data_IF_660484552747
#
_entry.id   IF_660484552747
#
_cell.length_a   1.000
_cell.length_b   1.000
_cell.length_c   1.000
_cell.angle_alpha   90.00
_cell.angle_beta   90.00
_cell.angle_gamma   90.00
#
_symmetry.space_group_name_H-M   'P 1'
#
loop_
_entity.id
_entity.type
_entity.pdbx_description
1 polymer ?
#
# COMPACT_ATOMS: atom_id res chain seq x y z
N UNK A 1 25.37 -15.51 -19.02
CA UNK A 1 24.93 -16.03 -17.83
C UNK A 1 23.74 -14.71 -17.62
N UNK A 2 22.19 -14.84 -17.71
CA UNK A 2 21.55 -13.83 -17.73
C UNK A 2 21.47 -13.97 -15.88
N UNK A 3 21.44 -12.12 -15.21
CA UNK A 3 21.79 -12.19 -13.88
C UNK A 3 20.33 -12.83 -13.32
N UNK A 4 20.59 -13.41 -12.29
CA UNK A 4 19.17 -13.76 -11.73
C UNK A 4 17.92 -12.63 -11.87
N UNK A 5 16.97 -13.33 -11.35
CA UNK A 5 15.70 -12.13 -11.33
C UNK A 5 15.62 -11.62 -10.00
N UNK A 6 15.65 -10.42 -10.15
CA UNK A 6 16.43 -9.21 -9.21
C UNK A 6 14.89 -9.33 -7.65
N UNK A 7 14.60 -10.18 -7.21
CA UNK A 7 13.38 -10.40 -6.19
C UNK A 7 13.36 -8.94 -5.27
N UNK A 8 12.68 -7.98 -6.13
CA UNK A 8 12.50 -7.05 -4.56
C UNK A 8 12.01 -7.67 -3.26
N UNK A 9 12.72 -6.96 -1.98
CA UNK A 9 12.32 -7.36 -1.10
C UNK A 9 10.93 -6.72 -1.32
N UNK A 10 9.67 -7.80 -0.23
CA UNK A 10 8.42 -7.29 -0.41
C UNK A 10 8.49 -6.25 0.79
N UNK A 11 7.59 -5.30 0.73
CA UNK A 11 7.18 -4.68 1.88
C UNK A 11 6.79 -5.37 3.39
N UNK A 12 7.12 -4.71 4.21
CA UNK A 12 6.91 -5.24 5.88
C UNK A 12 5.13 -4.95 5.44
N UNK A 13 4.20 -5.76 6.10
CA UNK A 13 2.80 -4.98 6.67
C UNK A 13 2.68 -3.87 7.46
N UNK A 14 1.70 -3.33 6.99
CA UNK A 14 1.12 -2.04 7.97
C UNK A 14 1.32 -2.78 9.54
N UNK A 15 1.48 -1.75 10.64
CA UNK A 15 1.71 -2.53 11.61
C UNK A 15 0.29 -1.42 12.30
N UNK A 16 -0.77 -1.80 12.79
CA UNK A 16 -2.02 -0.88 13.32
C UNK A 16 -1.53 -1.04 14.77
N UNK A 17 -0.51 -1.63 15.64
CA UNK A 17 -0.92 -2.38 17.17
C UNK A 17 0.22 -0.73 17.89
N UNK A 18 0.63 0.37 17.10
CA UNK A 18 1.40 0.97 17.88
C UNK A 18 0.86 2.84 17.19
N UNK A 19 1.71 3.72 17.26
CA UNK A 19 1.96 5.09 16.74
C UNK A 19 1.36 4.82 15.34
N UNK A 20 0.12 4.62 14.72
CA UNK A 20 0.07 4.12 13.34
C UNK A 20 0.37 5.68 12.40
N UNK A 21 0.86 6.64 12.78
CA UNK A 21 1.22 7.91 12.43
C UNK A 21 2.38 7.41 11.81
N UNK A 22 3.64 7.19 12.64
CA UNK A 22 5.14 6.57 12.28
C UNK A 22 4.57 5.48 11.40
N UNK A 23 3.98 4.43 12.09
CA UNK A 23 4.02 3.41 10.97
C UNK A 23 3.60 3.02 9.54
N UNK A 24 2.48 4.39 9.21
CA UNK A 24 2.32 4.85 8.07
C UNK A 24 3.43 5.36 7.18
N UNK A 25 4.22 6.39 8.07
CA UNK A 25 5.24 6.78 7.27
C UNK A 25 6.66 5.78 7.17
N UNK A 26 6.80 4.82 7.80
CA UNK A 26 7.36 3.56 7.54
C UNK A 26 7.21 3.42 6.57
N UNK A 27 5.75 2.54 6.25
CA UNK A 27 5.09 1.73 5.37
C UNK A 27 5.15 2.78 4.02
N UNK A 28 4.65 3.68 4.10
CA UNK A 28 5.10 4.84 2.93
C UNK A 28 6.42 4.77 2.05
N UNK A 29 7.39 4.52 3.02
CA UNK A 29 8.52 5.08 2.42
C UNK A 29 9.08 3.21 1.85
N UNK A 30 8.92 2.33 2.54
CA UNK A 30 8.72 0.70 2.35
C UNK A 30 7.74 0.38 0.07
N UNK A 31 6.81 1.31 0.87
CA UNK A 31 6.00 1.62 -0.70
C UNK A 31 6.65 1.85 -1.71
N UNK A 32 7.94 2.32 -2.04
CA UNK A 32 8.43 2.62 -2.92
C UNK A 32 9.39 1.46 -4.04
N UNK A 33 8.51 0.49 -3.43
CA UNK A 33 8.31 -1.04 -3.79
C UNK A 33 7.78 -0.83 -5.24
N UNK A 34 6.25 -0.17 -5.45
CA UNK A 34 5.76 0.08 -6.69
C UNK A 34 7.20 0.78 -7.34
N UNK A 35 7.24 1.85 -7.09
CA UNK A 35 8.55 1.98 -8.13
C UNK A 35 9.77 1.38 -8.66
N UNK A 36 10.12 0.46 -7.90
CA UNK A 36 11.18 -0.31 -8.13
C UNK A 36 10.57 -1.63 -8.61
N UNK A 37 9.85 -2.43 -8.58
CA UNK A 37 8.46 -3.22 -9.29
C UNK A 37 7.91 -3.08 -10.44
N UNK A 38 8.21 -1.93 -11.23
CA UNK A 38 7.26 -0.88 -11.69
C UNK A 38 6.08 -1.47 -11.99
N UNK A 39 5.16 -1.45 -10.94
CA UNK A 39 3.46 -1.39 -10.80
C UNK A 39 3.07 0.00 -11.19
N UNK A 40 4.06 1.06 -10.91
CA UNK A 40 3.82 2.18 -10.77
C UNK A 40 2.95 2.96 -12.22
N UNK A 41 3.26 1.73 -13.02
CA UNK A 41 2.81 1.91 -14.38
C UNK A 41 1.90 1.11 -15.26
N UNK A 42 1.48 0.65 -13.97
CA UNK A 42 0.05 -0.42 -13.82
C UNK A 42 -1.20 0.46 -13.62
N UNK A 43 -2.38 -0.34 -13.88
CA UNK A 43 -3.69 0.07 -13.95
C UNK A 43 -3.50 0.77 -12.37
N UNK A 44 -4.72 1.17 -12.05
CA UNK A 44 -4.63 2.04 -10.16
C UNK A 44 -5.59 1.04 -9.40
N UNK A 45 -6.32 0.34 -10.69
CA UNK A 45 -6.50 -0.76 -9.62
C UNK A 45 -5.51 -2.10 -9.44
N UNK A 46 -4.52 -2.62 -10.01
CA UNK A 46 -3.66 -3.24 -9.51
C UNK A 46 -2.53 -2.98 -8.92
N UNK A 47 -2.50 -1.88 -9.08
CA UNK A 47 -1.72 -1.23 -7.68
C UNK A 47 -2.10 -0.77 -6.59
N UNK A 48 -3.23 -0.40 -6.13
CA UNK A 48 -4.10 -0.71 -4.80
C UNK A 48 -4.69 -2.21 -4.66
N UNK A 49 -4.60 -3.07 -5.83
CA UNK A 49 -4.97 -4.58 -4.94
C UNK A 49 -3.62 -5.01 -4.87
N UNK A 50 -2.20 -4.26 -5.16
CA UNK A 50 -0.86 -4.90 -4.25
C UNK A 50 -0.69 -4.04 -3.52
N UNK A 51 -0.84 -2.67 -3.23
CA UNK A 51 -1.07 -1.99 -1.84
C UNK A 51 -1.73 -2.78 -0.71
N UNK A 52 -2.78 -3.49 -0.45
CA UNK A 52 -3.71 -3.77 0.40
C UNK A 52 -3.08 -5.61 0.50
N UNK A 53 -2.97 -6.41 -0.74
CA UNK A 53 -1.96 -6.93 -0.62
C UNK A 53 -0.61 -6.99 0.46
N UNK A 54 -0.35 -5.86 0.34
CA UNK A 54 1.13 -6.01 1.04
C UNK A 54 1.20 -5.11 2.49
N UNK A 55 -0.11 -4.60 2.87
CA UNK A 55 -0.38 -3.95 3.58
C UNK A 55 -1.13 -4.72 5.15
N UNK A 56 -1.48 -6.31 4.68
CA UNK A 56 -1.73 -7.31 5.62
C UNK A 56 -3.07 -6.73 5.72
N UNK A 57 -3.73 -8.20 6.59
CA UNK A 57 -5.58 -8.41 6.71
C UNK A 57 -6.12 -7.22 7.91
N UNK A 58 -5.00 -6.85 8.43
CA UNK A 58 -5.51 -5.76 9.87
C UNK A 58 -5.77 -4.15 9.04
N UNK A 59 -4.61 -3.84 7.69
CA UNK A 59 -5.25 -3.08 7.08
C UNK A 59 -6.42 -2.85 5.94
N UNK A 60 -6.88 -4.05 5.64
CA UNK A 60 -7.73 -4.07 4.89
C UNK A 60 -9.44 -4.17 5.73
N UNK A 61 -9.18 -4.61 6.91
CA UNK A 61 -10.17 -4.45 7.99
C UNK A 61 -10.43 -2.63 8.22
N UNK A 62 -9.65 -2.32 8.20
CA UNK A 62 -9.62 -0.34 8.10
C UNK A 62 -10.18 0.04 6.89
N UNK A 63 -9.11 -0.08 6.23
CA UNK A 63 -9.72 0.08 4.47
C UNK A 63 -11.45 -0.11 3.97
N UNK A 64 -11.67 -1.30 4.38
CA UNK A 64 -13.32 -1.82 4.22
C UNK A 64 -13.95 -0.83 5.27
N UNK A 65 -13.36 -0.31 6.26
CA UNK A 65 -14.18 0.64 7.33
C UNK A 65 -13.87 2.31 6.30
N UNK A 66 -13.35 2.68 5.39
CA UNK A 66 -13.24 3.70 4.50
C UNK A 66 -14.69 3.63 3.88
N UNK A 67 -15.45 4.44 3.86
CA UNK A 67 -16.47 4.84 3.49
C UNK A 67 -15.95 5.60 1.91
N UNK A 68 -15.41 5.10 1.00
CA UNK A 68 -14.74 5.43 0.12
C UNK A 68 -15.77 5.06 -1.40
N UNK A 69 -16.12 5.88 -2.07
CA UNK A 69 -16.59 5.96 -3.34
C UNK A 69 -15.84 5.01 -4.10
N UNK A 70 -16.34 4.13 -5.39
CA UNK A 70 -15.89 3.40 -6.24
C UNK A 70 -14.57 3.80 -7.11
N UNK A 71 -14.91 5.59 -7.07
CA UNK A 71 -13.82 5.66 -8.15
C UNK A 71 -12.26 6.46 -6.83
N UNK A 72 -12.93 6.78 -6.07
CA UNK A 72 -12.07 7.14 -4.32
C UNK A 72 -10.75 5.38 -4.26
N UNK A 73 -11.87 4.55 -4.52
CA UNK A 73 -11.35 3.35 -3.97
C UNK A 73 -10.28 2.79 -4.92
N UNK A 74 -10.14 3.08 -6.55
CA UNK A 74 -9.21 3.25 -7.38
C UNK A 74 -8.34 4.31 -7.63
N UNK A 75 -8.22 4.63 -6.42
CA UNK A 75 -7.41 6.22 -6.66
C UNK A 75 -6.26 6.15 -5.23
N UNK A 76 -4.81 6.10 -5.65
CA UNK A 76 -3.80 5.38 -5.23
C UNK A 76 -3.72 7.16 -3.83
N UNK A 77 -4.43 7.84 -4.55
CA UNK A 77 -3.64 8.90 -3.13
C UNK A 77 -4.70 9.05 -2.30
N UNK A 78 -5.89 8.83 -2.48
CA UNK A 78 -6.97 9.31 -1.95
C UNK A 78 -6.81 7.58 -1.09
N UNK A 79 -6.40 6.75 -0.96
CA UNK A 79 -6.22 5.30 -0.31
C UNK A 79 -5.04 5.98 0.67
N UNK A 80 -3.85 6.14 -0.10
CA UNK A 80 -3.15 6.46 1.30
C UNK A 80 -3.37 7.38 2.04
N UNK A 81 -4.52 8.78 1.41
CA UNK A 81 -4.94 10.07 2.28
C UNK A 81 -5.79 9.68 3.81
N UNK A 82 -6.34 8.57 3.27
CA UNK A 82 -7.65 7.70 4.20
C UNK A 82 -6.72 7.37 4.96
N UNK A 83 -5.79 6.19 5.27
CA UNK A 83 -4.82 5.75 6.20
C UNK A 83 -3.85 7.02 6.64
N UNK A 84 -4.11 7.72 6.51
CA UNK A 84 -3.28 8.63 6.72
C UNK A 84 -4.26 9.64 7.94
N UNK A 85 -5.40 9.86 7.35
CA UNK A 85 -6.49 10.52 8.64
C UNK A 85 -6.83 9.95 9.03
N UNK A 86 -7.06 8.44 9.29
CA UNK A 86 -7.27 7.62 10.42
C UNK A 86 -6.58 7.16 11.45
N UNK A 87 -5.09 8.13 11.05
CA UNK A 87 -4.15 8.03 12.18
C UNK A 87 -3.92 9.13 13.25
#
# INVERSE_FOLDING_TARGET
MAAPPRQLPIPRPLILSANLTTNWKVFKRDWNYEIASKLRSGTAEIRVATLLSCSGRDAMDIFDGFQLTEEQNNDMQEILDAFENTA
#
